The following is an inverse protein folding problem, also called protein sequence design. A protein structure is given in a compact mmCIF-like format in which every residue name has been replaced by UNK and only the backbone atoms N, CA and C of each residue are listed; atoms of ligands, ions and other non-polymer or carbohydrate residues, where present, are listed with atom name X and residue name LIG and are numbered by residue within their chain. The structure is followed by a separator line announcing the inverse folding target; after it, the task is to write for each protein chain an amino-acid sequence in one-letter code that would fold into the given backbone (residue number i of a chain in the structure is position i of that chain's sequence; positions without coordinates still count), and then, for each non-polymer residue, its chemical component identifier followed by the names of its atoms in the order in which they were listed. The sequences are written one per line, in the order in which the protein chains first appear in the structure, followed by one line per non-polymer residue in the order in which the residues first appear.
data_IF_382897989719
#
_entry.id   IF_382897989719
#
_cell.length_a   1.000
_cell.length_b   1.000
_cell.length_c   1.000
_cell.angle_alpha   90.00
_cell.angle_beta   90.00
_cell.angle_gamma   90.00
#
_symmetry.space_group_name_H-M   'P 1'
#
loop_
_entity.id
_entity.type
_entity.pdbx_description
1 polymer ?
#
# COMPACT_ATOMS: atom_id res chain seq x y z
N UNK A 1 -24.17 -50.69 -48.60
CA UNK A 1 -24.04 -50.63 -50.36
C UNK A 1 -24.27 -50.07 -50.84
N UNK A 2 -24.25 -48.67 -51.51
CA UNK A 2 -24.59 -48.02 -52.49
C UNK A 2 -24.82 -46.38 -52.72
N UNK A 3 -23.72 -46.24 -52.77
CA UNK A 3 -24.21 -44.15 -53.19
C UNK A 3 -24.76 -43.48 -54.35
N UNK A 4 -25.28 -42.64 -54.04
CA UNK A 4 -25.96 -41.95 -55.21
C UNK A 4 -26.10 -40.35 -54.82
N UNK A 5 -24.84 -39.58 -55.26
CA UNK A 5 -24.86 -38.02 -56.08
C UNK A 5 -25.92 -37.69 -56.27
N UNK A 6 -25.79 -36.38 -56.34
CA UNK A 6 -27.20 -35.40 -57.50
C UNK A 6 -27.20 -34.27 -56.91
N UNK A 7 -26.61 -33.31 -56.38
CA UNK A 7 -26.63 -32.04 -57.37
C UNK A 7 -27.54 -30.97 -57.11
N UNK A 8 -27.31 -30.14 -56.54
CA UNK A 8 -27.02 -28.54 -56.81
C UNK A 8 -29.30 -28.42 -57.91
N UNK A 9 -30.10 -27.91 -57.63
CA UNK A 9 -30.46 -26.59 -58.02
C UNK A 9 -30.83 -25.31 -56.93
N UNK A 10 -29.92 -24.39 -56.93
CA UNK A 10 -30.41 -23.55 -56.58
C UNK A 10 -31.13 -22.79 -57.42
N UNK A 11 -32.76 -22.35 -56.18
CA UNK A 11 -33.14 -21.36 -56.98
C UNK A 11 -33.79 -20.40 -55.73
N UNK A 12 -34.36 -18.97 -56.12
CA UNK A 12 -35.17 -18.16 -55.48
C UNK A 12 -34.57 -17.66 -54.24
N UNK A 13 -33.73 -17.00 -54.28
CA UNK A 13 -33.21 -15.58 -52.98
C UNK A 13 -34.85 -14.89 -53.17
N UNK A 14 -35.85 -15.40 -51.48
CA UNK A 14 -36.23 -14.38 -51.40
C UNK A 14 -36.26 -13.69 -50.09
N UNK A 15 -35.60 -12.66 -50.10
CA UNK A 15 -34.58 -11.42 -48.95
C UNK A 15 -36.22 -11.63 -48.15
N UNK A 16 -36.07 -12.50 -46.97
CA UNK A 16 -37.57 -11.59 -45.92
C UNK A 16 -36.62 -10.85 -44.89
N UNK A 17 -36.42 -9.98 -44.66
CA UNK A 17 -35.72 -9.47 -43.47
C UNK A 17 -36.90 -9.27 -42.67
N UNK A 18 -37.31 -9.88 -41.71
CA UNK A 18 -37.70 -10.04 -40.39
C UNK A 18 -37.03 -9.33 -39.31
N UNK A 19 -37.61 -8.21 -39.09
CA UNK A 19 -36.86 -7.61 -38.20
C UNK A 19 -37.06 -8.29 -37.42
N UNK A 20 -36.10 -8.24 -35.96
CA UNK A 20 -36.47 -8.90 -34.87
C UNK A 20 -34.95 -8.18 -33.97
N UNK A 21 -34.98 -7.37 -33.59
CA UNK A 21 -33.69 -6.22 -32.91
C UNK A 21 -34.29 -6.87 -31.61
N UNK A 22 -33.36 -7.99 -31.04
CA UNK A 22 -33.41 -7.85 -29.27
C UNK A 22 -32.57 -6.42 -29.29
N UNK A 23 -34.14 -5.97 -28.29
CA UNK A 23 -33.62 -4.66 -27.55
C UNK A 23 -32.93 -5.14 -25.92
N UNK A 24 -31.75 -5.72 -25.96
CA UNK A 24 -30.78 -5.85 -25.04
C UNK A 24 -30.62 -4.78 -24.20
N UNK A 25 -30.73 -4.86 -22.62
CA UNK A 25 -30.61 -3.48 -22.51
C UNK A 25 -28.87 -3.22 -22.32
N UNK A 26 -28.79 -2.61 -22.80
CA UNK A 26 -27.04 -2.23 -22.13
C UNK A 26 -27.22 -1.91 -21.03
N UNK A 27 -26.83 -2.67 -19.88
CA UNK A 27 -26.47 -2.36 -18.59
C UNK A 27 -25.38 -1.77 -19.34
N UNK A 28 -25.27 -0.26 -18.79
CA UNK A 28 -24.09 0.49 -18.51
C UNK A 28 -23.59 0.43 -17.48
N UNK A 29 -22.50 -0.71 -17.70
CA UNK A 29 -21.69 -0.66 -16.26
C UNK A 29 -21.13 1.21 -15.75
N UNK A 30 -21.92 1.42 -14.90
CA UNK A 30 -21.48 2.23 -13.70
C UNK A 30 -19.99 2.22 -13.62
N UNK A 31 -19.17 2.53 -13.65
CA UNK A 31 -18.01 2.14 -12.62
C UNK A 31 -18.86 2.89 -11.31
N UNK A 32 -18.75 1.62 -10.65
CA UNK A 32 -19.11 1.48 -8.83
C UNK A 32 -18.01 2.80 -8.70
N UNK A 33 -18.37 3.44 -7.27
CA UNK A 33 -17.21 3.84 -6.77
C UNK A 33 -16.05 3.16 -6.32
N UNK A 34 -15.21 2.83 -6.95
CA UNK A 34 -13.63 2.11 -6.65
C UNK A 34 -13.23 2.72 -5.20
N UNK A 35 -13.78 2.18 -4.04
CA UNK A 35 -13.07 2.24 -2.67
C UNK A 35 -11.98 2.50 -2.59
N UNK A 36 -10.93 1.69 -4.01
CA UNK A 36 -9.52 2.06 -4.12
C UNK A 36 -9.29 3.77 -3.61
N UNK A 37 -8.49 3.93 -3.06
CA UNK A 37 -7.90 4.97 -2.35
C UNK A 37 -6.74 5.76 -3.95
N UNK A 38 -7.03 7.02 -3.86
CA UNK A 38 -6.40 7.67 -5.23
C UNK A 38 -4.58 7.06 -5.16
N UNK A 39 -4.08 6.53 -6.56
CA UNK A 39 -2.73 5.96 -6.69
C UNK A 39 -1.83 7.63 -6.27
N UNK A 40 -2.28 8.52 -6.61
CA UNK A 40 -1.59 10.03 -6.43
C UNK A 40 -1.20 10.16 -5.03
N UNK A 41 -2.52 10.40 -3.98
CA UNK A 41 -2.51 9.84 -2.63
C UNK A 41 -2.09 8.96 -1.81
N UNK A 42 -2.15 7.99 -2.37
CA UNK A 42 -1.46 6.86 -1.58
C UNK A 42 0.59 6.63 -2.33
N UNK A 43 0.75 7.25 -2.91
CA UNK A 43 1.92 7.67 -3.43
C UNK A 43 2.69 8.99 -2.34
N UNK A 44 2.10 10.07 -2.77
CA UNK A 44 1.80 11.18 -1.37
C UNK A 44 2.18 10.53 0.00
N UNK A 45 1.10 9.86 0.35
CA UNK A 45 0.98 8.83 2.23
C UNK A 45 2.67 8.12 2.40
N UNK A 46 2.83 7.22 1.27
CA UNK A 46 4.30 6.68 1.40
C UNK A 46 5.54 7.64 1.48
N UNK A 47 5.26 8.73 0.59
CA UNK A 47 6.36 9.53 0.05
C UNK A 47 6.88 10.28 1.57
N UNK A 48 5.51 10.76 3.04
CA UNK A 48 5.34 11.42 3.64
C UNK A 48 5.69 10.33 4.82
N UNK A 49 5.36 9.45 4.93
CA UNK A 49 6.01 8.21 5.63
C UNK A 49 7.26 7.99 5.71
N UNK A 50 7.53 8.06 4.60
CA UNK A 50 9.39 7.68 4.33
C UNK A 50 10.01 8.62 5.07
N UNK A 51 9.68 10.06 4.53
CA UNK A 51 10.32 11.27 5.22
C UNK A 51 10.39 11.43 6.90
N UNK A 52 8.91 10.85 7.69
CA UNK A 52 8.91 10.79 9.02
C UNK A 52 9.99 9.78 9.74
N UNK A 53 10.00 8.56 9.01
CA UNK A 53 10.74 7.66 9.20
C UNK A 53 12.20 7.54 9.17
N UNK A 54 12.73 8.73 7.87
CA UNK A 54 14.00 9.04 7.49
C UNK A 54 14.53 10.25 9.24
N UNK A 55 13.76 11.05 9.27
CA UNK A 55 13.93 11.82 10.57
C UNK A 55 14.03 11.18 11.52
N UNK A 56 12.81 10.30 11.94
CA UNK A 56 13.05 9.34 13.23
C UNK A 56 14.75 9.21 13.83
N UNK A 57 14.81 8.31 12.33
CA UNK A 57 16.12 7.50 12.16
C UNK A 57 17.42 8.15 12.61
N UNK A 58 17.25 9.27 12.05
CA UNK A 58 18.27 10.63 11.66
C UNK A 58 18.43 10.71 13.40
N UNK A 59 17.20 11.41 14.08
CA UNK A 59 17.11 11.68 15.59
C UNK A 59 17.41 10.63 16.59
N UNK A 60 17.00 9.44 16.38
CA UNK A 60 17.50 8.29 17.20
C UNK A 60 19.23 8.10 17.69
N UNK A 61 19.76 8.43 15.72
CA UNK A 61 21.30 8.14 15.85
C UNK A 61 22.00 9.29 16.69
N UNK A 62 21.58 10.50 16.19
CA UNK A 62 22.01 11.45 17.03
C UNK A 62 22.02 11.22 18.62
N UNK A 63 20.37 11.00 19.11
CA UNK A 63 20.96 10.56 20.93
C UNK A 63 21.72 9.65 21.11
N UNK A 64 21.66 8.50 20.56
CA UNK A 64 22.52 7.69 20.73
C UNK A 64 24.19 7.53 20.21
N UNK A 65 24.15 8.49 19.66
CA UNK A 65 25.30 8.42 19.30
C UNK A 65 26.24 7.54 18.03
N UNK A 66 25.01 7.43 17.40
CA UNK A 66 25.44 5.88 16.37
C UNK A 66 24.85 6.02 14.73
N UNK A 67 25.43 5.63 13.90
CA UNK A 67 24.88 5.90 12.43
C UNK A 67 23.64 5.45 12.25
N UNK A 68 23.03 6.82 11.23
CA UNK A 68 21.86 6.12 10.62
C UNK A 68 22.12 4.70 10.19
N UNK A 69 22.47 4.23 9.87
CA UNK A 69 22.94 2.81 9.22
C UNK A 69 22.49 1.58 9.64
N UNK A 70 23.25 1.86 11.21
CA UNK A 70 22.98 0.71 12.13
C UNK A 70 21.95 0.78 13.20
N UNK A 71 21.09 2.54 13.44
CA UNK A 71 19.57 2.47 13.65
C UNK A 71 18.86 1.38 12.99
N UNK A 72 18.92 1.37 11.42
CA UNK A 72 17.72 1.13 10.05
C UNK A 72 18.06 -0.28 10.33
N UNK A 73 18.88 -0.97 10.58
CA UNK A 73 19.53 -2.45 10.55
C UNK A 73 18.79 -2.87 12.09
N UNK A 74 18.21 -1.89 13.23
CA UNK A 74 18.09 -2.33 14.38
C UNK A 74 16.60 -1.80 14.71
N UNK A 75 15.78 -1.14 13.13
CA UNK A 75 14.73 -0.78 13.49
C UNK A 75 13.72 -2.28 13.50
N UNK A 76 12.79 -2.67 13.89
CA UNK A 76 11.97 -3.84 13.80
C UNK A 76 11.02 -3.51 12.65
N UNK A 77 10.69 -4.72 11.86
CA UNK A 77 9.31 -4.09 11.19
C UNK A 77 8.19 -4.10 12.01
N UNK A 78 7.75 -2.89 11.23
CA UNK A 78 6.67 -2.80 11.37
C UNK A 78 5.41 -3.16 11.44
N UNK A 79 4.79 -4.33 10.87
CA UNK A 79 3.97 -5.26 10.98
C UNK A 79 3.78 -5.51 12.28
N UNK A 80 3.97 -5.80 13.13
CA UNK A 80 4.11 -6.08 14.87
C UNK A 80 3.41 -5.26 15.73
N UNK A 81 2.50 -5.99 16.71
CA UNK A 81 2.13 -5.18 17.56
C UNK A 81 2.43 -4.78 18.85
N UNK A 82 3.96 -4.54 18.81
CA UNK A 82 4.69 -3.83 20.26
C UNK A 82 5.15 -2.82 19.85
N UNK A 83 5.48 -1.83 20.82
CA UNK A 83 5.79 -0.70 20.72
C UNK A 83 7.34 -0.59 19.82
N UNK A 84 7.21 -0.20 18.92
CA UNK A 84 8.59 -0.04 17.86
C UNK A 84 9.96 0.60 18.26
N UNK A 85 9.32 1.93 19.20
CA UNK A 85 10.48 2.27 20.28
C UNK A 85 11.31 1.54 21.26
N UNK A 86 10.35 0.46 22.05
CA UNK A 86 10.80 -0.71 22.39
C UNK A 86 11.81 -1.86 22.29
N UNK A 87 11.27 -2.15 20.98
CA UNK A 87 11.94 -2.92 20.39
C UNK A 87 13.67 -2.05 19.75
N UNK A 88 13.33 -1.08 19.13
CA UNK A 88 14.09 -0.48 19.03
C UNK A 88 15.46 -0.69 20.14
N UNK A 89 14.60 0.10 20.78
CA UNK A 89 15.92 0.14 22.62
C UNK A 89 16.88 -1.36 22.93
N UNK A 90 16.04 -1.86 22.54
CA UNK A 90 16.69 -3.26 23.01
C UNK A 90 17.89 -4.19 21.91
N UNK A 91 17.15 -3.62 20.88
CA UNK A 91 18.43 -4.03 19.68
C UNK A 91 19.45 -2.69 19.27
N UNK A 92 18.92 -2.00 19.34
CA UNK A 92 20.31 -0.84 19.65
C UNK A 92 20.98 -1.29 20.99
N UNK A 93 20.60 -1.94 22.07
CA UNK A 93 21.81 -1.91 23.19
C UNK A 93 22.27 -3.84 22.90
N UNK A 94 21.44 -4.50 21.90
CA UNK A 94 22.24 -5.50 21.92
C UNK A 94 23.35 -5.12 20.95
N UNK A 95 23.55 -4.26 20.08
CA UNK A 95 24.22 -3.95 18.75
C UNK A 95 25.22 -2.92 19.21
N UNK A 96 24.78 -2.29 20.68
CA UNK A 96 26.01 -1.38 20.65
C UNK A 96 27.05 -2.40 21.57
N UNK A 97 26.18 -3.54 22.24
CA UNK A 97 27.27 -3.82 23.40
C UNK A 97 27.06 -3.21 25.08
N UNK A 98 26.38 -2.26 24.97
CA UNK A 98 26.38 -1.20 25.99
C UNK A 98 24.99 -1.10 26.62
N UNK A 99 24.46 -1.00 27.79
CA UNK A 99 22.74 -0.77 27.46
C UNK A 99 22.38 1.23 27.49
N UNK A 100 21.58 1.70 26.92
CA UNK A 100 21.32 2.77 26.63
C UNK A 100 20.74 3.74 28.36
N UNK A 101 21.26 5.38 28.31
CA UNK A 101 21.38 5.79 29.39
C UNK A 101 19.59 5.91 29.57
N UNK A 102 19.30 6.08 31.10
CA UNK A 102 17.38 6.16 30.79
C UNK A 102 17.26 7.82 30.24
N UNK A 103 17.98 8.25 30.07
CA UNK A 103 18.05 10.00 29.55
C UNK A 103 17.18 9.43 28.25
N UNK A 104 18.52 8.56 27.57
CA UNK A 104 18.25 8.07 25.60
C UNK A 104 17.33 7.39 25.28
N UNK A 105 16.98 6.91 26.50
CA UNK A 105 15.67 6.02 26.02
C UNK A 105 14.66 6.90 26.10
N UNK A 106 14.06 7.44 27.06
CA UNK A 106 13.07 8.53 27.33
C UNK A 106 13.37 9.63 26.20
N UNK A 107 14.10 9.86 25.52
CA UNK A 107 14.76 10.79 24.43
C UNK A 107 14.03 9.87 23.05
N UNK A 108 14.43 8.68 22.91
CA UNK A 108 14.12 8.04 22.19
C UNK A 108 12.90 7.48 22.11
N UNK A 109 11.94 7.43 22.98
CA UNK A 109 10.54 7.41 23.66
C UNK A 109 9.93 8.39 22.55
N UNK A 110 10.15 9.13 22.94
CA UNK A 110 9.37 11.29 23.08
C UNK A 110 9.45 11.11 21.13
N UNK A 111 10.74 10.42 20.73
CA UNK A 111 11.17 11.08 19.46
C UNK A 111 9.95 9.41 18.44
N UNK A 112 9.27 8.60 19.23
CA UNK A 112 8.70 7.79 18.92
C UNK A 112 7.30 7.99 18.80
N UNK A 113 7.19 9.14 19.81
CA UNK A 113 5.64 9.52 19.99
C UNK A 113 5.49 10.20 19.04
N UNK A 114 6.64 11.60 19.00
CA UNK A 114 6.46 12.67 17.81
C UNK A 114 6.27 12.06 16.71
N UNK A 115 7.24 10.64 16.01
CA UNK A 115 6.56 9.47 14.56
C UNK A 115 5.32 9.86 14.65
N UNK A 116 4.58 9.11 15.51
CA UNK A 116 3.26 8.55 15.44
C UNK A 116 2.54 9.19 15.32
N UNK A 117 2.81 10.61 16.03
CA UNK A 117 1.97 11.49 15.98
C UNK A 117 1.69 12.05 14.42
N UNK A 118 3.03 12.40 13.56
CA UNK A 118 3.51 12.63 12.44
C UNK A 118 3.02 11.83 11.16
N UNK A 119 2.90 10.41 11.67
CA UNK A 119 2.17 9.74 10.67
C UNK A 119 0.84 9.79 10.78
N UNK A 120 0.02 10.08 11.71
CA UNK A 120 -1.57 9.93 11.54
C UNK A 120 -1.60 11.05 11.54
N UNK A 121 -1.00 12.45 11.82
CA UNK A 121 -1.40 13.54 11.00
C UNK A 121 -1.22 13.65 9.08
N UNK A 122 -0.46 12.54 8.42
CA UNK A 122 0.26 12.52 7.18
C UNK A 122 -1.06 11.70 6.86
N UNK A 123 -1.85 10.37 7.75
CA UNK A 123 -3.05 9.21 7.09
C UNK A 123 -4.23 10.56 7.14
N UNK A 124 -4.37 11.75 8.38
CA UNK A 124 -5.68 12.12 8.17
C UNK A 124 -5.57 13.14 7.04
N UNK A 125 -4.26 13.78 6.61
CA UNK A 125 -4.03 14.90 5.22
C UNK A 125 -4.23 14.13 4.04
N UNK A 126 -3.90 12.57 3.95
CA UNK A 126 -4.19 11.68 2.57
C UNK A 126 -6.16 11.15 3.08
N UNK A 127 -6.33 12.09 3.60
CA UNK A 127 -7.79 11.29 3.88
C UNK A 127 -8.58 10.50 4.89
N UNK A 128 -7.22 10.13 5.60
CA UNK A 128 -8.01 8.98 6.40
C UNK A 128 -9.22 9.44 7.55
N UNK A 129 -10.37 8.73 7.61
CA UNK A 129 -11.45 8.72 8.44
C UNK A 129 -10.87 8.18 9.62
#
# INVERSE_FOLDING_TARGET
MTHKTGSSRRACVAIAILLALPLAPLAVAQPGPSSAMDPARTASLSAASRRIEDHFVAEVARITGTTPARVRRAMPDERRITSAASRLISALELDLGAPLTPEQRAEILEADQSRKLSLMKAREAAGGR
#
